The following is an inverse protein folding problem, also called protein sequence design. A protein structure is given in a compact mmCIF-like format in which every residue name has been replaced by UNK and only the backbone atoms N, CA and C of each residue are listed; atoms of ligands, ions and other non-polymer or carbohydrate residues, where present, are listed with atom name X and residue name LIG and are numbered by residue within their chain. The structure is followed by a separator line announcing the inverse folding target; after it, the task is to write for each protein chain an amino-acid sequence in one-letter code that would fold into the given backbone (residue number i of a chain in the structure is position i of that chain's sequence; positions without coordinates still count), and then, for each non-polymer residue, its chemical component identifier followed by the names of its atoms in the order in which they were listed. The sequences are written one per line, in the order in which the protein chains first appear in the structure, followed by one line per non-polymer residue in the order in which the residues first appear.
data_IF_243388292575
#
_entry.id   IF_243388292575
#
_cell.length_a   1.000
_cell.length_b   1.000
_cell.length_c   1.000
_cell.angle_alpha   90.00
_cell.angle_beta   90.00
_cell.angle_gamma   90.00
#
_symmetry.space_group_name_H-M   'P 1'
#
loop_
_entity.id
_entity.type
_entity.pdbx_description
1 polymer ?
#
# COMPACT_ATOMS: atom_id res chain seq x y z
N UNK A 1 9.03 16.45 -18.66
CA UNK A 1 7.79 15.65 -18.24
C UNK A 1 6.95 17.25 -17.90
N UNK A 2 6.18 17.54 -17.21
CA UNK A 2 5.34 18.83 -16.93
C UNK A 2 5.58 19.20 -15.51
N UNK A 3 5.87 20.20 -15.28
CA UNK A 3 6.07 20.52 -13.82
C UNK A 3 5.13 20.83 -12.66
N UNK A 4 5.27 20.43 -11.56
CA UNK A 4 4.49 20.04 -10.78
C UNK A 4 3.04 21.72 -10.79
N UNK A 5 3.64 22.52 -11.08
CA UNK A 5 2.74 23.42 -11.41
C UNK A 5 1.89 23.47 -12.29
N UNK A 6 1.63 22.88 -13.33
CA UNK A 6 1.84 22.62 -14.69
C UNK A 6 0.44 21.64 -14.33
N UNK A 7 0.62 20.52 -13.92
CA UNK A 7 -0.17 19.46 -13.23
C UNK A 7 -1.47 19.98 -12.66
N UNK A 8 -0.90 20.73 -11.44
CA UNK A 8 -2.07 21.16 -10.55
C UNK A 8 -3.05 22.45 -11.26
N UNK A 9 -2.27 23.10 -12.60
CA UNK A 9 -2.96 24.35 -13.32
C UNK A 9 -4.17 23.31 -14.00
N UNK A 10 -3.61 22.25 -14.59
CA UNK A 10 -4.43 21.17 -15.70
C UNK A 10 -5.52 20.66 -14.66
N UNK A 11 -5.37 20.16 -13.36
CA UNK A 11 -5.78 19.73 -12.92
C UNK A 11 -7.38 20.26 -12.26
N UNK A 12 -7.11 21.25 -11.42
CA UNK A 12 -8.01 23.10 -11.47
C UNK A 12 -8.68 23.26 -13.19
N UNK A 13 -8.13 23.21 -14.19
CA UNK A 13 -9.17 23.36 -15.54
C UNK A 13 -10.49 21.88 -15.77
N UNK A 14 -9.27 20.95 -15.59
CA UNK A 14 -10.34 19.56 -15.41
C UNK A 14 -11.53 19.77 -14.54
N UNK A 15 -11.23 20.05 -13.15
CA UNK A 15 -12.43 20.69 -12.19
C UNK A 15 -13.63 21.64 -12.06
N UNK A 16 -12.86 22.62 -13.13
CA UNK A 16 -14.13 23.49 -13.77
C UNK A 16 -14.55 22.74 -14.94
N UNK A 17 -14.43 22.44 -15.41
CA UNK A 17 -14.95 21.60 -16.66
C UNK A 17 -15.92 20.65 -16.59
N UNK A 18 -15.84 20.20 -15.30
CA UNK A 18 -16.92 18.92 -14.53
C UNK A 18 -17.30 19.45 -13.54
N UNK A 19 -17.82 20.98 -13.64
CA UNK A 19 -18.54 21.54 -12.65
C UNK A 19 -18.25 21.38 -11.04
N UNK A 20 -17.64 21.03 -10.63
CA UNK A 20 -17.07 20.66 -9.35
C UNK A 20 -15.73 22.03 -8.63
N UNK A 21 -15.70 21.68 -7.13
CA UNK A 21 -15.16 22.61 -6.59
C UNK A 21 -13.58 23.02 -6.22
N UNK A 22 -13.89 20.83 -5.81
CA UNK A 22 -12.26 20.56 -5.44
C UNK A 22 -12.59 18.94 -5.79
N UNK A 23 -11.58 19.03 -5.51
CA UNK A 23 -11.07 17.30 -5.51
C UNK A 23 -10.01 16.85 -4.15
N UNK A 24 -10.32 15.22 -3.91
CA UNK A 24 -9.53 14.94 -3.30
C UNK A 24 -8.89 13.60 -3.42
N UNK A 25 -7.03 13.68 -3.06
CA UNK A 25 -6.70 12.62 -3.16
C UNK A 25 -5.48 12.02 -3.08
N UNK A 26 -5.93 10.39 -2.29
CA UNK A 26 -5.65 9.68 -1.10
C UNK A 26 -4.38 9.09 -2.06
N UNK A 27 -3.33 8.75 -0.93
CA UNK A 27 -2.28 7.57 -1.73
C UNK A 27 -2.89 6.69 -1.60
N UNK A 28 -3.60 5.67 -2.44
CA UNK A 28 -4.63 4.09 -2.59
C UNK A 28 -4.21 4.25 -4.12
N UNK A 29 -5.20 2.58 -3.82
CA UNK A 29 -5.77 2.20 -5.28
C UNK A 29 -7.05 1.39 -5.28
N UNK A 30 -7.66 0.57 -6.28
CA UNK A 30 -9.16 0.17 -6.54
C UNK A 30 -9.21 -1.01 -5.19
N UNK A 31 -7.86 -1.43 -4.52
CA UNK A 31 -8.12 -2.25 -3.76
C UNK A 31 -8.15 -1.58 -2.54
N UNK A 32 -7.45 -0.89 -2.05
CA UNK A 32 -7.05 -0.24 -0.75
C UNK A 32 -5.79 -0.48 -0.29
N UNK A 33 -4.71 -0.43 -1.57
CA UNK A 33 -3.39 -1.13 -0.98
C UNK A 33 -2.43 0.02 -0.38
N UNK A 34 -1.69 -0.53 0.42
CA UNK A 34 -0.14 0.36 1.08
C UNK A 34 0.38 1.19 0.17
N UNK A 35 1.14 -0.24 -0.70
CA UNK A 35 1.99 0.34 -1.84
C UNK A 35 1.42 0.38 -3.14
N UNK A 36 0.73 0.98 -3.72
CA UNK A 36 0.04 0.88 -4.86
C UNK A 36 1.07 0.75 -6.02
N UNK A 37 0.52 0.76 -7.48
CA UNK A 37 1.45 0.50 -8.66
C UNK A 37 1.76 1.59 -9.14
N UNK A 38 2.18 2.02 -10.04
CA UNK A 38 3.13 3.35 -10.97
C UNK A 38 2.05 3.79 -11.06
N UNK A 39 0.65 3.02 -12.02
CA UNK A 39 -0.91 3.58 -12.72
C UNK A 39 -1.87 4.82 -11.80
N UNK A 40 -1.34 4.06 -10.53
CA UNK A 40 -2.40 4.55 -9.30
C UNK A 40 -1.19 5.30 -8.44
N UNK A 41 0.02 5.89 -8.31
CA UNK A 41 1.03 6.88 -7.75
C UNK A 41 0.42 8.28 -7.81
N UNK A 42 -0.92 8.76 -8.02
CA UNK A 42 -1.78 10.04 -8.18
C UNK A 42 -1.47 11.22 -7.60
N UNK A 43 -1.02 10.77 -6.62
CA UNK A 43 -0.58 12.14 -5.31
C UNK A 43 0.99 12.03 -5.46
N UNK A 44 1.51 11.26 -5.75
CA UNK A 44 3.13 11.34 -6.35
C UNK A 44 3.24 12.53 -7.75
N UNK A 45 2.34 12.24 -8.25
CA UNK A 45 2.25 12.74 -9.88
C UNK A 45 1.97 14.48 -9.48
N UNK A 46 0.81 14.28 -9.11
CA UNK A 46 0.63 15.98 -9.09
C UNK A 46 1.44 16.38 -7.64
N UNK A 47 1.81 16.29 -6.79
CA UNK A 47 2.53 16.66 -6.00
C UNK A 47 4.36 17.02 -5.59
N UNK A 48 4.75 15.47 -6.30
CA UNK A 48 6.19 15.36 -5.67
C UNK A 48 6.23 14.48 -4.58
N UNK A 49 5.30 14.33 -3.65
CA UNK A 49 5.31 13.67 -2.41
C UNK A 49 5.43 12.18 -2.50
N UNK A 50 6.24 11.32 -2.13
CA UNK A 50 6.92 10.02 -2.22
C UNK A 50 7.11 9.69 -1.18
N UNK A 51 5.92 9.61 -0.18
CA UNK A 51 5.64 9.08 1.70
C UNK A 51 4.39 8.13 1.19
N UNK A 52 4.35 6.92 2.24
CA UNK A 52 3.63 6.16 2.06
C UNK A 52 2.18 6.57 2.59
N UNK A 53 2.35 7.28 3.29
CA UNK A 53 1.10 8.54 3.89
C UNK A 53 0.64 9.64 3.87
N UNK A 54 -0.22 9.92 3.41
CA UNK A 54 -1.00 11.30 3.41
C UNK A 54 -2.17 11.37 1.97
N UNK A 55 -2.75 12.14 2.00
CA UNK A 55 -3.59 12.96 0.97
C UNK A 55 -3.45 14.36 0.51
N UNK A 56 -3.76 14.89 -0.56
CA UNK A 56 -3.67 15.84 -1.01
C UNK A 56 -5.39 16.39 -1.08
N UNK A 57 -5.77 17.75 -1.09
CA UNK A 57 -6.90 18.43 -1.34
C UNK A 57 -7.01 19.37 -2.50
N UNK A 58 -7.33 19.81 -3.59
CA UNK A 58 -7.07 20.77 -4.26
C UNK A 58 -8.51 21.07 -4.32
N UNK A 59 -8.46 22.77 -4.03
CA UNK A 59 -9.73 23.47 -4.81
C UNK A 59 -9.59 23.87 -5.84
N UNK A 60 -10.27 25.09 -6.70
CA UNK A 60 -9.84 26.07 -8.02
C UNK A 60 -9.00 27.26 -7.79
N UNK A 61 -8.47 27.53 -6.53
CA UNK A 61 -7.94 28.14 -5.88
C UNK A 61 -6.67 27.94 -5.26
N UNK A 62 -7.23 27.00 -3.85
CA UNK A 62 -6.11 26.54 -2.92
C UNK A 62 -5.63 24.74 -3.42
N UNK A 63 -4.85 24.43 -2.27
CA UNK A 63 -4.79 23.29 -2.34
C UNK A 63 -3.54 23.17 -1.17
N UNK A 64 -3.55 21.67 -0.69
CA UNK A 64 -2.76 21.85 0.96
C UNK A 64 -2.83 20.01 0.77
N UNK A 65 -1.58 19.64 1.03
CA UNK A 65 -1.37 18.27 1.31
C UNK A 65 -0.85 18.10 2.48
N UNK A 66 -1.71 16.39 3.18
CA UNK A 66 -1.88 16.50 4.74
C UNK A 66 -0.81 15.05 4.86
N UNK A 67 -0.37 15.24 6.00
CA UNK A 67 0.66 14.76 6.26
C UNK A 67 0.93 13.74 7.75
N UNK A 68 1.07 12.91 8.28
CA UNK A 68 1.35 12.22 9.66
C UNK A 68 2.59 12.69 10.03
N UNK A 69 3.37 12.51 11.18
CA UNK A 69 4.23 12.65 11.85
C UNK A 69 5.83 12.20 11.48
N UNK A 70 5.66 11.36 10.39
CA UNK A 70 6.51 10.50 10.03
C UNK A 70 6.94 11.20 8.81
N UNK A 71 6.64 12.30 7.96
CA UNK A 71 6.33 12.68 6.96
C UNK A 71 6.69 14.32 7.04
N UNK A 72 6.67 14.92 8.28
CA UNK A 72 6.86 16.47 8.45
C UNK A 72 8.13 17.68 7.84
N UNK A 73 9.09 16.53 7.73
CA UNK A 73 10.03 16.84 7.03
C UNK A 73 9.80 16.20 5.43
N UNK A 74 10.00 15.30 4.91
CA UNK A 74 9.69 14.96 3.78
C UNK A 74 9.16 15.78 2.81
N UNK A 75 7.72 16.20 3.19
CA UNK A 75 7.15 16.68 2.45
C UNK A 75 7.26 18.20 2.40
N UNK A 76 8.69 19.02 3.22
CA UNK A 76 8.95 20.36 2.80
C UNK A 76 10.37 19.94 1.84
N UNK A 77 10.66 18.82 1.87
CA UNK A 77 12.02 19.01 0.94
C UNK A 77 11.10 18.13 -0.32
N UNK A 78 9.91 17.40 -0.49
CA UNK A 78 9.67 17.04 -1.86
C UNK A 78 8.63 17.77 -2.43
N UNK A 79 7.94 18.41 -1.68
CA UNK A 79 6.84 19.49 -2.10
C UNK A 79 6.84 20.90 -2.26
N UNK A 80 6.38 21.70 -3.30
CA UNK A 80 6.24 22.96 -3.23
C UNK A 80 5.78 23.80 -2.57
N UNK A 81 6.13 24.69 -1.30
CA UNK A 81 5.14 25.36 -0.59
C UNK A 81 4.44 26.30 -1.15
N UNK A 82 4.66 26.53 -2.37
CA UNK A 82 3.63 27.61 -2.95
C UNK A 82 2.90 27.31 -3.94
N UNK A 83 2.48 25.93 -3.76
CA UNK A 83 1.78 25.26 -4.93
C UNK A 83 0.93 24.38 -3.44
N UNK A 84 1.11 24.28 -2.37
CA UNK A 84 0.98 23.27 -1.16
C UNK A 84 0.60 23.28 0.18
N UNK A 85 -0.45 23.94 0.61
CA UNK A 85 -0.44 23.93 2.34
C UNK A 85 0.28 22.93 3.03
N UNK A 86 1.29 23.00 3.79
CA UNK A 86 1.38 21.79 4.46
C UNK A 86 0.20 21.70 5.79
N UNK A 87 -0.29 20.90 5.92
CA UNK A 87 -1.20 20.38 6.93
C UNK A 87 -0.55 19.19 7.73
N UNK A 88 -0.48 19.05 9.55
CA UNK A 88 -0.25 18.25 10.15
C UNK A 88 -1.28 16.96 10.52
N UNK A 89 -1.66 15.85 10.34
CA UNK A 89 -2.49 15.15 10.85
C UNK A 89 -1.98 14.73 12.08
N UNK A 90 -2.53 14.69 13.36
CA UNK A 90 -4.36 14.90 13.18
C UNK A 90 -4.71 16.36 13.70
N UNK A 91 -3.40 16.82 13.67
CA UNK A 91 -3.83 18.79 14.59
C UNK A 91 -4.85 18.73 13.17
N UNK A 92 -4.14 19.24 12.18
CA UNK A 92 -4.88 19.68 11.08
C UNK A 92 -6.21 18.84 10.80
N UNK A 93 -7.55 19.13 9.88
CA UNK A 93 -8.51 17.81 9.19
C UNK A 93 -8.67 18.07 8.57
N UNK A 94 -8.86 17.78 7.49
CA UNK A 94 -9.94 17.75 5.84
C UNK A 94 -10.82 18.78 5.87
N UNK A 95 -11.88 18.38 7.20
CA UNK A 95 -13.06 18.84 7.12
C UNK A 95 -12.87 20.25 7.45
N UNK A 96 -11.52 20.64 8.31
CA UNK A 96 -11.49 22.26 8.80
C UNK A 96 -11.05 23.19 7.81
N UNK A 97 -9.96 22.23 6.98
CA UNK A 97 -9.27 23.14 6.31
C UNK A 97 -10.40 23.19 4.99
N UNK A 98 -11.48 22.43 4.64
CA UNK A 98 -12.49 22.96 3.78
C UNK A 98 -13.07 23.85 4.07
N UNK A 99 -13.47 23.80 5.29
CA UNK A 99 -13.98 24.47 5.75
C UNK A 99 -14.04 26.24 5.71
N UNK A 100 -12.69 26.28 5.93
CA UNK A 100 -11.85 27.39 5.95
C UNK A 100 -11.78 28.23 4.89
N UNK A 101 -11.53 27.12 3.13
CA UNK A 101 -10.99 27.79 2.00
C UNK A 101 -12.34 27.58 1.09
N UNK A 102 -13.65 26.83 1.74
CA UNK A 102 -14.34 27.40 1.33
C UNK A 102 -15.50 28.23 1.41
N UNK A 103 -15.82 28.50 2.44
CA UNK A 103 -16.02 29.64 3.30
C UNK A 103 -17.16 30.57 2.14
N UNK A 104 -16.18 31.29 1.43
CA UNK A 104 -16.97 32.87 0.71
C UNK A 104 -18.13 32.07 -0.27
N UNK A 105 -18.66 30.67 0.06
CA UNK A 105 -19.56 30.33 -1.46
C UNK A 105 -20.93 30.63 -0.39
N UNK A 106 -21.82 32.05 -0.92
CA UNK A 106 -22.94 32.27 -0.55
C UNK A 106 -23.85 31.49 -0.78
N UNK A 107 -24.17 31.09 -2.12
CA UNK A 107 -25.76 30.76 -2.32
C UNK A 107 -26.12 29.16 -2.97
N UNK A 108 -24.50 28.81 -3.30
CA UNK A 108 -24.79 27.04 -3.43
C UNK A 108 -24.03 26.18 -2.72
N UNK A 109 -23.28 26.56 -1.85
CA UNK A 109 -22.32 25.58 -1.11
C UNK A 109 -21.14 25.11 -2.12
N UNK A 110 -20.17 24.38 -1.70
CA UNK A 110 -18.90 23.81 -2.13
C UNK A 110 -18.83 22.55 -2.94
N UNK A 111 -18.78 21.68 -4.01
CA UNK A 111 -19.24 20.58 -4.55
C UNK A 111 -17.73 19.75 -4.62
N UNK A 112 -17.22 18.88 -3.68
CA UNK A 112 -16.11 18.37 -3.45
C UNK A 112 -15.93 17.29 -3.55
N UNK A 113 -15.12 16.74 -4.52
CA UNK A 113 -15.16 15.97 -5.33
C UNK A 113 -14.70 14.66 -4.93
N UNK A 114 -14.95 13.08 -5.01
CA UNK A 114 -13.89 11.85 -4.71
C UNK A 114 -14.06 11.15 -5.92
N UNK A 115 -13.13 10.51 -5.87
CA UNK A 115 -13.39 8.81 -6.13
C UNK A 115 -13.84 7.54 -5.98
N UNK A 116 -15.01 7.27 -6.72
CA UNK A 116 -15.60 6.57 -5.32
C UNK A 116 -14.79 4.54 -5.55
N UNK A 117 -13.64 4.73 -6.29
CA UNK A 117 -12.90 3.57 -6.41
C UNK A 117 -11.74 3.78 -5.50
N UNK A 118 -11.70 5.12 -4.96
CA UNK A 118 -10.44 5.73 -4.37
C UNK A 118 -10.61 5.51 -2.62
N UNK A 119 -11.75 5.43 -2.38
CA UNK A 119 -12.37 5.50 -0.60
C UNK A 119 -13.44 4.99 -0.39
N UNK A 120 -13.24 4.44 0.86
CA UNK A 120 -14.36 3.50 1.83
C UNK A 120 -15.49 4.21 2.17
N UNK A 121 -16.40 3.42 2.45
CA UNK A 121 -17.76 4.24 3.00
C UNK A 121 -18.05 4.65 4.24
N UNK A 122 -17.37 4.32 4.84
CA UNK A 122 -16.79 4.97 6.09
C UNK A 122 -15.66 6.33 6.41
N UNK A 123 -15.10 6.34 5.42
CA UNK A 123 -14.23 7.49 5.10
C UNK A 123 -15.53 8.67 4.79
N UNK A 124 -16.18 8.36 3.64
CA UNK A 124 -17.28 9.47 3.22
C UNK A 124 -17.90 9.96 4.06
N UNK A 125 -18.79 8.36 4.78
CA UNK A 125 -20.14 8.78 5.97
C UNK A 125 -19.21 9.72 7.08
N UNK A 126 -18.08 9.86 7.00
CA UNK A 126 -17.25 10.39 8.31
C UNK A 126 -16.55 11.77 7.92
N UNK A 127 -16.40 12.02 6.94
CA UNK A 127 -16.33 13.11 6.25
C UNK A 127 -17.60 13.90 5.85
N UNK A 128 -18.80 13.47 5.41
CA UNK A 128 -19.54 14.37 5.08
C UNK A 128 -20.60 14.76 6.20
N UNK A 129 -20.45 14.19 7.28
CA UNK A 129 -20.67 14.43 8.67
C UNK A 129 -20.21 15.88 8.90
N UNK A 130 -18.88 15.93 8.77
CA UNK A 130 -17.85 16.90 9.19
C UNK A 130 -18.34 18.24 8.00
N UNK A 131 -18.28 17.65 7.26
CA UNK A 131 -18.84 18.95 5.57
C UNK A 131 -19.91 19.21 5.52
N UNK A 132 -20.98 18.84 5.85
CA UNK A 132 -22.54 19.04 5.48
C UNK A 132 -23.32 19.83 6.15
N UNK A 133 -23.03 20.08 7.59
CA UNK A 133 -22.91 21.71 8.44
C UNK A 133 -22.51 22.60 7.90
N UNK A 134 -21.24 23.16 7.06
CA UNK A 134 -20.61 23.63 6.91
C UNK A 134 -20.93 24.33 5.10
N UNK A 135 -22.15 23.56 4.73
CA UNK A 135 -22.66 23.79 2.75
C UNK A 135 -21.75 23.14 1.83
N UNK A 136 -21.06 22.64 2.53
CA UNK A 136 -20.15 21.67 1.14
C UNK A 136 -20.94 20.00 1.05
N UNK A 137 -20.77 19.73 -0.14
CA UNK A 137 -21.49 18.52 -0.49
C UNK A 137 -19.91 17.75 -1.20
N UNK A 138 -20.20 16.17 -0.72
CA UNK A 138 -19.06 15.57 -1.33
C UNK A 138 -19.92 14.53 -2.53
N UNK A 139 -19.29 14.65 -3.64
CA UNK A 139 -19.83 14.08 -4.98
C UNK A 139 -18.73 13.14 -5.34
N UNK A 140 -19.30 12.04 -5.98
CA UNK A 140 -18.81 10.97 -6.60
C UNK A 140 -18.17 10.92 -8.02
N UNK A 141 -17.13 11.10 -8.69
CA UNK A 141 -16.86 11.29 -9.63
C UNK A 141 -17.02 10.07 -10.57
N UNK A 142 -17.73 9.90 -12.11
CA UNK A 142 -17.62 9.01 -13.00
C UNK A 142 -16.27 8.06 -13.37
N UNK A 143 -15.25 9.42 -13.30
CA UNK A 143 -13.81 8.65 -13.91
C UNK A 143 -12.80 9.94 -12.82
N UNK A 144 -11.49 9.03 -12.51
CA UNK A 144 -10.69 10.30 -11.56
C UNK A 144 -10.40 11.30 -12.36
N UNK A 145 -10.36 12.82 -12.20
CA UNK A 145 -10.00 13.54 -12.67
C UNK A 145 -8.59 14.05 -12.97
N UNK A 146 -7.13 13.26 -12.04
CA UNK A 146 -6.17 13.06 -12.63
C UNK A 146 -5.97 12.45 -13.53
N UNK A 147 -6.32 11.09 -13.92
CA UNK A 147 -6.29 10.42 -15.32
C UNK A 147 -6.57 11.13 -16.43
N UNK A 148 -7.50 12.13 -16.04
CA UNK A 148 -7.82 12.90 -17.81
C UNK A 148 -7.15 13.75 -17.97
N UNK A 149 -5.82 14.03 -16.92
CA UNK A 149 -4.76 15.06 -17.34
C UNK A 149 -3.70 14.18 -17.16
N UNK A 150 -3.34 13.36 -17.22
CA UNK A 150 -1.83 12.34 -16.85
C UNK A 150 -2.15 11.54 -18.02
N UNK A 151 -1.21 12.64 -19.28
CA UNK A 151 -1.01 11.65 -20.42
C UNK A 151 -0.03 10.62 -20.72
N UNK A 152 1.14 10.70 -19.63
CA UNK A 152 1.97 9.60 -19.86
C UNK A 152 1.69 8.56 -18.22
N UNK A 153 0.65 8.21 -18.18
CA UNK A 153 0.18 7.29 -16.84
C UNK A 153 0.91 6.21 -17.46
N UNK A 154 1.53 5.64 -16.88
CA UNK A 154 2.00 3.89 -16.84
C UNK A 154 0.44 3.24 -16.91
N UNK A 155 0.63 2.12 -18.14
CA UNK A 155 -0.08 1.13 -17.59
C UNK A 155 -0.32 -0.06 -16.00
N UNK A 156 -1.11 -0.66 -15.89
CA UNK A 156 -0.81 -1.57 -15.10
C UNK A 156 -0.06 -2.65 -15.28
N UNK A 157 0.71 -3.07 -14.41
CA UNK A 157 1.82 -4.44 -14.90
C UNK A 157 1.07 -5.28 -15.30
N UNK A 158 1.68 -5.91 -16.35
CA UNK A 158 1.20 -7.14 -17.35
C UNK A 158 1.89 -8.87 -16.87
N UNK A 159 2.58 -8.49 -15.36
CA UNK A 159 3.18 -9.78 -14.96
C UNK A 159 2.04 -10.62 -14.75
N UNK A 160 2.44 -11.99 -14.69
CA UNK A 160 1.19 -13.30 -15.04
C UNK A 160 1.36 -13.34 -13.40
N UNK A 161 0.33 -14.02 -13.42
CA UNK A 161 -0.29 -14.85 -11.97
C UNK A 161 0.52 -16.41 -11.51
N UNK A 162 1.08 -16.09 -10.43
CA UNK A 162 1.85 -16.94 -10.16
C UNK A 162 1.02 -18.15 -8.97
N UNK A 163 1.08 -19.88 -9.22
CA UNK A 163 0.75 -20.56 -8.47
C UNK A 163 1.24 -20.81 -6.75
N UNK A 164 0.56 -20.20 -5.86
CA UNK A 164 1.72 -20.59 -4.59
C UNK A 164 1.24 -22.13 -3.90
N UNK A 165 1.12 -23.24 -4.42
CA UNK A 165 0.65 -24.57 -4.01
C UNK A 165 0.80 -24.86 -2.45
N UNK A 166 -0.14 -25.93 -2.75
CA UNK A 166 -0.58 -26.66 -1.31
C UNK A 166 0.83 -26.90 0.08
N UNK A 167 1.76 -27.27 -0.73
CA UNK A 167 2.74 -28.10 -0.07
C UNK A 167 4.04 -26.24 0.47
N UNK A 168 3.55 -25.36 -0.28
CA UNK A 168 3.57 -23.57 0.38
C UNK A 168 2.82 -23.00 1.15
N UNK A 169 1.66 -23.73 1.26
CA UNK A 169 0.28 -23.01 1.88
C UNK A 169 0.11 -23.80 2.68
N UNK A 170 0.38 -25.09 2.81
CA UNK A 170 -0.41 -26.13 3.98
C UNK A 170 -1.35 -26.06 3.96
N UNK A 171 -2.21 -25.53 3.11
CA UNK A 171 -4.16 -25.39 3.11
C UNK A 171 -4.39 -24.78 1.88
N UNK A 172 -4.89 -26.31 0.90
CA UNK A 172 -5.26 -25.95 -0.25
C UNK A 172 -6.54 -24.64 -0.52
N UNK A 173 -6.42 -24.26 -1.92
CA UNK A 173 -7.46 -23.03 -2.35
C UNK A 173 -9.11 -23.15 -1.60
N UNK A 174 -9.19 -24.81 -2.02
CA UNK A 174 -10.57 -25.32 -2.35
C UNK A 174 -11.19 -25.30 -0.78
N UNK A 175 -10.10 -25.80 0.52
CA UNK A 175 -10.57 -25.75 1.58
C UNK A 175 -10.65 -24.48 2.16
N UNK A 176 -10.04 -23.37 1.60
CA UNK A 176 -9.93 -22.11 2.23
C UNK A 176 -11.07 -21.44 1.61
N UNK A 177 -11.90 -21.72 0.33
CA UNK A 177 -13.37 -21.39 -0.24
C UNK A 177 -14.31 -21.87 0.79
N UNK A 178 -13.57 -23.40 1.27
CA UNK A 178 -15.22 -23.92 1.84
C UNK A 178 -15.16 -23.14 3.29
N UNK A 179 -14.47 -22.31 3.70
CA UNK A 179 -14.28 -21.92 5.10
C UNK A 179 -15.20 -20.28 4.77
N UNK A 180 -14.99 -19.81 3.76
CA UNK A 180 -15.32 -18.70 3.26
C UNK A 180 -16.86 -19.14 3.21
N UNK A 181 -17.21 -20.06 2.44
CA UNK A 181 -18.75 -20.25 2.25
C UNK A 181 -19.38 -21.18 3.40
N UNK A 182 -18.66 -21.44 4.39
CA UNK A 182 -19.35 -22.15 5.76
C UNK A 182 -19.77 -21.01 6.76
N UNK A 183 -19.06 -19.60 6.51
CA UNK A 183 -19.16 -18.08 7.39
C UNK A 183 -20.16 -17.38 6.41
N UNK A 184 -20.50 -17.70 5.30
CA UNK A 184 -21.37 -17.20 4.56
C UNK A 184 -22.46 -17.57 5.02
N UNK A 185 -22.50 -18.53 5.22
CA UNK A 185 -23.89 -19.77 5.34
C UNK A 185 -24.33 -19.09 6.61
N UNK A 186 -23.54 -18.96 7.35
CA UNK A 186 -23.75 -18.19 9.10
C UNK A 186 -24.38 -17.09 9.39
N UNK A 187 -23.36 -16.47 8.09
CA UNK A 187 -23.87 -14.80 8.41
C UNK A 187 -25.06 -14.90 7.39
N UNK A 188 -25.69 -15.78 6.51
CA UNK A 188 -26.84 -15.20 5.78
C UNK A 188 -26.94 -14.77 4.67
N UNK A 189 -25.58 -14.56 4.22
CA UNK A 189 -25.22 -13.95 2.83
C UNK A 189 -24.88 -15.08 1.60
N UNK A 190 -25.57 -14.88 0.55
CA UNK A 190 -25.21 -15.52 -0.61
C UNK A 190 -23.54 -15.29 -1.14
N UNK A 191 -23.13 -14.31 -1.36
CA UNK A 191 -21.89 -13.94 -1.51
C UNK A 191 -21.08 -12.66 -0.66
N UNK A 192 -19.57 -12.84 -0.90
CA UNK A 192 -18.80 -11.77 -0.14
C UNK A 192 -18.13 -11.31 -1.39
N UNK A 193 -18.07 -10.01 -1.64
CA UNK A 193 -17.02 -9.63 -2.72
C UNK A 193 -15.61 -9.17 -1.70
N UNK A 194 -14.43 -9.60 -2.30
CA UNK A 194 -12.80 -9.61 -2.01
C UNK A 194 -11.99 -8.90 -2.78
N UNK A 195 -12.27 -7.64 -2.71
CA UNK A 195 -11.44 -6.38 -3.30
C UNK A 195 -10.24 -6.46 -2.99
N UNK A 196 -9.29 -6.82 -1.47
CA UNK A 196 -7.88 -7.17 -1.06
C UNK A 196 -6.78 -7.70 -1.60
N UNK A 197 -5.75 -7.72 -2.23
CA UNK A 197 -5.16 -7.95 -2.99
C UNK A 197 -4.29 -9.21 -2.37
N UNK A 198 -4.21 -9.18 -1.00
CA UNK A 198 -3.58 -10.07 -0.11
C UNK A 198 -4.62 -11.26 0.49
N UNK A 199 -5.99 -10.87 0.09
CA UNK A 199 -7.01 -11.73 0.61
C UNK A 199 -7.36 -12.68 -0.63
N UNK A 200 -7.20 -12.18 -1.34
CA UNK A 200 -7.07 -12.91 -3.12
C UNK A 200 -6.11 -13.92 -3.21
N UNK A 201 -4.83 -13.67 -2.87
CA UNK A 201 -3.50 -14.55 -2.72
C UNK A 201 -4.12 -15.30 -2.27
N UNK A 202 -4.33 -15.39 -0.75
CA UNK A 202 -4.33 -16.41 -0.05
C UNK A 202 -5.22 -17.38 -0.22
N UNK A 203 -6.82 -16.40 -0.27
CA UNK A 203 -7.95 -17.28 -0.34
C UNK A 203 -7.73 -18.16 -2.19
N UNK A 204 -6.96 -17.45 -3.29
CA UNK A 204 -6.89 -18.52 -4.48
C UNK A 204 -5.25 -19.51 -4.46
N UNK A 205 -4.67 -18.85 -3.56
CA UNK A 205 -3.21 -19.85 -3.34
C UNK A 205 -2.37 -19.22 -4.59
N UNK A 206 -2.35 -17.36 -4.98
CA UNK A 206 -1.50 -17.18 -6.04
C UNK A 206 -1.00 -15.89 -5.04
N UNK A 207 -0.07 -15.88 -6.49
CA UNK A 207 1.11 -14.49 -6.00
C UNK A 207 1.11 -13.59 -7.11
N UNK A 208 1.36 -12.34 -7.53
CA UNK A 208 1.83 -11.82 -8.35
C UNK A 208 2.91 -10.77 -7.97
N UNK A 209 3.43 -9.81 -9.10
CA UNK A 209 4.18 -8.96 -8.85
C UNK A 209 3.68 -7.45 -9.50
N UNK A 210 2.13 -6.98 -9.52
CA UNK A 210 1.65 -5.92 -10.11
C UNK A 210 2.09 -4.73 -8.87
N UNK A 211 2.75 -4.82 -7.39
CA UNK A 211 2.80 -4.05 -6.89
C UNK A 211 4.28 -4.51 -6.38
N UNK A 212 4.90 -3.20 -6.46
CA UNK A 212 6.67 -3.43 -5.85
C UNK A 212 6.09 -3.58 -4.40
N UNK A 213 7.05 -5.09 -4.06
CA UNK A 213 7.43 -5.48 -2.77
C UNK A 213 6.40 -6.45 -2.23
N UNK A 214 5.09 -6.26 -3.06
CA UNK A 214 4.03 -6.95 -2.35
C UNK A 214 3.76 -8.50 -3.07
N UNK A 215 3.45 -9.44 -3.35
CA UNK A 215 3.16 -10.19 -4.34
C UNK A 215 1.89 -10.88 -4.71
N UNK A 216 1.27 -9.75 -4.84
CA UNK A 216 -0.24 -10.01 -5.43
C UNK A 216 -0.06 -9.75 -6.76
N UNK A 217 -1.18 -9.76 -6.97
CA UNK A 217 -2.06 -10.01 -8.76
C UNK A 217 -3.06 -9.09 -8.71
N UNK A 218 -3.09 -8.15 -9.11
CA UNK A 218 -4.65 -6.94 -9.67
C UNK A 218 -5.60 -7.62 -9.62
N UNK A 219 -6.72 -8.01 -9.30
CA UNK A 219 -7.73 -8.17 -9.81
C UNK A 219 -8.45 -8.76 -8.62
N UNK A 220 -9.94 -8.95 -8.72
CA UNK A 220 -11.09 -9.21 -7.52
C UNK A 220 -11.68 -10.63 -7.33
N UNK A 221 -12.26 -10.95 -6.37
CA UNK A 221 -12.96 -12.46 -6.22
C UNK A 221 -14.24 -12.09 -5.42
N UNK A 222 -15.25 -12.53 -6.17
CA UNK A 222 -16.85 -12.83 -5.86
C UNK A 222 -16.79 -14.36 -5.18
N UNK A 223 -16.86 -14.72 -3.84
CA UNK A 223 -16.80 -15.96 -3.56
C UNK A 223 -18.62 -16.26 -2.88
N UNK A 224 -18.46 -17.37 -3.32
CA UNK A 224 -20.28 -17.88 -3.23
C UNK A 224 -20.18 -18.36 -2.31
N UNK A 225 -21.47 -18.91 -1.71
CA UNK A 225 -22.15 -19.76 -0.39
C UNK A 225 -21.88 -21.13 -0.74
N UNK A 226 -22.04 -21.24 -1.78
CA UNK A 226 -21.70 -23.33 -2.46
C UNK A 226 -19.97 -23.38 -2.54
N UNK A 227 -19.16 -22.32 -2.13
CA UNK A 227 -17.58 -22.67 -2.36
C UNK A 227 -17.62 -22.53 -3.72
N UNK A 228 -17.63 -22.31 -4.41
CA UNK A 228 -17.36 -21.46 -6.07
C UNK A 228 -17.07 -20.25 -5.55
N UNK A 229 -16.43 -19.92 -6.66
CA UNK A 229 -15.61 -18.13 -6.75
C UNK A 229 -15.55 -17.52 -8.39
N UNK A 230 -15.73 -16.28 -8.57
CA UNK A 230 -15.26 -15.56 -9.68
C UNK A 230 -14.28 -14.96 -9.40
N UNK A 231 -12.80 -15.34 -10.47
CA UNK A 231 -11.55 -14.33 -10.21
C UNK A 231 -12.29 -13.56 -11.66
N UNK A 232 -11.54 -12.20 -11.35
CA UNK A 232 -11.49 -11.23 -12.23
C UNK A 232 -10.24 -10.58 -12.12
N UNK A 233 -9.82 -11.03 -13.70
CA UNK A 233 -8.17 -10.54 -13.52
C UNK A 233 -7.45 -10.44 -14.67
N UNK A 234 -7.15 -9.24 -15.21
CA UNK A 234 -6.47 -9.25 -16.96
C UNK A 234 -5.96 -10.40 -17.39
N UNK A 235 -6.38 -11.12 -18.96
CA UNK A 235 -6.51 -11.98 -19.46
C UNK A 235 -4.89 -12.80 -19.58
N UNK A 236 -4.00 -11.38 -19.90
CA UNK A 236 -2.59 -12.00 -19.69
C UNK A 236 -2.09 -12.45 -18.82
N UNK A 237 -2.81 -12.38 -17.71
CA UNK A 237 -1.69 -12.78 -16.17
C UNK A 237 -2.24 -14.35 -16.09
N UNK A 238 -3.09 -14.66 -16.79
CA UNK A 238 -3.61 -16.17 -16.47
C UNK A 238 -2.98 -16.97 -17.85
N UNK A 239 -2.23 -17.96 -17.23
CA UNK A 239 -1.28 -19.02 -17.36
C UNK A 239 -1.86 -20.16 -17.53
N UNK A 240 -1.80 -21.10 -18.34
CA UNK A 240 -2.12 -22.50 -18.23
C UNK A 240 -2.05 -22.87 -17.05
N UNK A 241 -0.96 -23.28 -16.15
CA UNK A 241 -0.53 -23.42 -14.83
C UNK A 241 -1.82 -22.58 -13.75
N UNK A 242 -2.16 -21.65 -14.18
CA UNK A 242 -3.08 -20.96 -13.26
C UNK A 242 -4.56 -22.06 -13.28
N UNK A 243 -4.81 -21.66 -14.92
CA UNK A 243 -6.08 -22.47 -15.30
C UNK A 243 -6.20 -23.62 -14.53
N UNK A 244 -5.50 -24.67 -15.02
CA UNK A 244 -5.27 -25.66 -13.64
C UNK A 244 -5.18 -25.88 -12.77
N UNK A 245 -4.71 -25.03 -11.85
CA UNK A 245 -4.72 -24.75 -10.19
C UNK A 245 -6.09 -24.55 -9.54
N UNK A 246 -6.63 -23.38 -10.63
CA UNK A 246 -7.93 -23.29 -9.88
C UNK A 246 -8.87 -24.20 -10.45
N UNK A 247 -8.93 -24.58 -11.51
CA UNK A 247 -9.97 -25.18 -11.44
C UNK A 247 -10.92 -25.25 -12.06
N UNK A 248 -12.21 -25.70 -12.46
CA UNK A 248 -13.55 -25.88 -12.43
C UNK A 248 -14.70 -25.09 -11.51
N UNK A 249 -13.81 -25.09 -10.38
CA UNK A 249 -14.20 -23.92 -9.31
C UNK A 249 -14.81 -22.49 -8.98
N UNK A 250 -13.50 -22.18 -9.61
CA UNK A 250 -13.24 -21.01 -9.80
C UNK A 250 -13.34 -20.45 -11.38
N UNK A 251 -14.39 -19.69 -11.64
CA UNK A 251 -14.81 -19.53 -12.90
C UNK A 251 -13.62 -18.04 -13.50
N UNK A 252 -12.61 -17.98 -14.32
CA UNK A 252 -11.61 -17.03 -14.40
C UNK A 252 -12.44 -15.77 -15.45
N UNK A 253 -12.97 -14.91 -15.43
CA UNK A 253 -13.40 -13.70 -16.09
C UNK A 253 -12.37 -12.26 -16.12
N UNK A 254 -12.49 -11.67 -17.51
CA UNK A 254 -11.74 -10.57 -17.87
C UNK A 254 -12.00 -9.72 -16.69
N UNK A 255 -10.97 -8.66 -15.93
CA UNK A 255 -10.64 -7.63 -15.03
C UNK A 255 -11.91 -6.77 -15.41
N UNK A 256 -12.30 -6.10 -16.43
CA UNK A 256 -13.05 -5.19 -17.16
C UNK A 256 -14.75 -5.63 -16.59
N UNK A 257 -15.16 -6.64 -16.58
CA UNK A 257 -16.23 -8.12 -16.73
C UNK A 257 -16.59 -7.69 -15.09
N UNK A 258 -15.49 -7.36 -13.58
CA UNK A 258 -16.30 -7.28 -12.63
C UNK A 258 -17.65 -5.93 -12.17
N UNK A 259 -17.23 -5.03 -12.50
CA UNK A 259 -18.95 -3.94 -12.61
C UNK A 259 -19.88 -4.29 -13.54
N UNK A 260 -19.63 -5.14 -14.46
CA UNK A 260 -21.36 -5.61 -14.54
C UNK A 260 -21.49 -7.04 -14.06
N UNK A 261 -20.49 -8.25 -13.47
CA UNK A 261 -20.93 -8.66 -12.32
C UNK A 261 -21.78 -8.47 -10.87
N UNK A 262 -21.35 -6.68 -10.29
CA UNK A 262 -21.60 -6.42 -9.64
C UNK A 262 -23.49 -5.38 -9.74
N UNK A 263 -22.91 -4.80 -10.89
CA UNK A 263 -24.55 -4.53 -11.58
C UNK A 263 -26.02 -5.21 -11.91
N UNK A 264 -25.54 -6.90 -12.78
CA UNK A 264 -26.18 -7.65 -13.47
C UNK A 264 -26.35 -8.92 -13.03
N UNK A 265 -25.62 -9.31 -11.92
CA UNK A 265 -25.99 -10.91 -11.39
C UNK A 265 -26.05 -11.11 -10.13
N UNK A 266 -25.88 -10.06 -9.75
CA UNK A 266 -26.32 -10.01 -8.20
C UNK A 266 -27.45 -9.33 -7.53
N UNK A 267 -28.15 -9.27 -8.48
CA UNK A 267 -29.75 -8.49 -8.01
C UNK A 267 -30.71 -9.96 -7.03
N UNK A 268 -30.82 -9.16 -6.16
CA UNK A 268 -31.97 -9.98 -4.80
C UNK A 268 -30.99 -10.60 -4.22
N UNK A 269 -29.73 -10.79 -3.85
CA UNK A 269 -28.75 -11.51 -3.46
C UNK A 269 -28.75 -10.31 -2.00
N UNK A 270 -28.37 -11.26 -1.00
CA UNK A 270 -27.21 -10.98 -0.26
C UNK A 270 -25.81 -10.58 0.22
N UNK A 271 -24.96 -9.35 0.22
CA UNK A 271 -23.58 -9.98 -0.59
C UNK A 271 -22.93 -9.22 0.81
N UNK A 272 -21.64 -9.62 1.06
CA UNK A 272 -21.19 -8.75 2.21
C UNK A 272 -20.19 -8.04 1.99
N UNK A 273 -19.58 -6.91 2.12
CA UNK A 273 -18.55 -5.93 2.07
C UNK A 273 -17.65 -5.70 2.66
N UNK A 274 -16.05 -5.63 2.69
CA UNK A 274 -15.19 -5.02 4.03
C UNK A 274 -15.59 -3.73 4.05
N UNK A 275 -15.69 -3.22 5.04
CA UNK A 275 -16.19 -2.03 5.43
C UNK A 275 -14.57 -0.85 5.05
N UNK A 276 -13.85 -1.59 5.73
CA UNK A 276 -12.03 -1.26 5.42
C UNK A 276 -11.44 -0.87 4.07
N UNK A 277 -11.88 -2.17 3.08
CA UNK A 277 -11.12 -2.54 2.00
C UNK A 277 -12.35 -2.35 0.60
N UNK A 278 -13.44 -2.21 1.07
CA UNK A 278 -14.33 -2.39 -0.06
C UNK A 278 -15.11 -0.65 -0.31
N UNK A 279 -14.44 -0.06 -1.43
CA UNK A 279 -14.35 0.84 -1.96
C UNK A 279 -15.93 1.76 -2.42
N UNK A 280 -16.27 2.62 -2.54
CA UNK A 280 -17.76 3.19 -2.57
C UNK A 280 -17.82 2.61 -3.68
N UNK A 281 -17.50 2.69 -5.11
CA UNK A 281 -17.89 2.13 -6.10
C UNK A 281 -18.45 0.88 -6.31
N UNK A 282 -17.70 -0.27 -5.29
CA UNK A 282 -18.55 -1.46 -5.14
C UNK A 282 -19.54 -1.48 -4.80
N UNK A 283 -19.87 -0.84 -3.47
CA UNK A 283 -21.41 -0.80 -2.92
C UNK A 283 -22.05 -0.06 -4.00
N UNK A 284 -21.85 0.91 -4.47
CA UNK A 284 -22.83 1.44 -5.53
C UNK A 284 -23.20 0.76 -6.32
N UNK A 285 -22.15 0.11 -7.06
CA UNK A 285 -22.49 -0.75 -8.19
C UNK A 285 -23.24 -1.89 -7.68
N UNK A 286 -23.44 -2.62 -6.84
CA UNK A 286 -24.10 -3.52 -6.47
C UNK A 286 -25.66 -2.70 -5.89
N UNK A 287 -25.77 -1.70 -5.54
CA UNK A 287 -27.36 -0.73 -5.12
C UNK A 287 -27.59 -0.34 -6.63
N UNK A 288 -26.93 0.03 -7.45
CA UNK A 288 -27.43 -0.36 -8.96
C UNK A 288 -28.23 -1.14 -9.55
N UNK A 289 -27.19 -2.50 -8.92
CA UNK A 289 -27.70 -3.82 -9.60
C UNK A 289 -29.18 -4.50 -8.83
N UNK A 290 -29.58 -3.82 -7.63
CA UNK A 290 -30.16 -4.18 -7.04
C UNK A 290 -30.37 -5.44 -5.99
N UNK A 291 -29.09 -5.53 -5.87
CA UNK A 291 -28.09 -6.62 -4.51
C UNK A 291 -28.62 -5.59 -3.09
N UNK A 292 -28.47 -6.33 -2.37
CA UNK A 292 -28.64 -5.87 -0.71
C UNK A 292 -27.66 -6.06 -0.17
N UNK A 293 -26.80 -5.13 0.24
CA UNK A 293 -25.30 -5.56 1.14
C UNK A 293 -25.24 -5.22 2.64
N UNK A 294 -24.26 -5.99 3.31
CA UNK A 294 -23.76 -5.38 4.74
C UNK A 294 -22.27 -5.45 4.97
N UNK A 295 -22.11 -4.32 5.81
CA UNK A 295 -20.23 -4.26 6.06
C UNK A 295 -20.30 -5.51 7.09
N UNK A 296 -19.21 -6.09 6.89
CA UNK A 296 -18.62 -7.09 7.52
C UNK A 296 -17.47 -7.69 7.08
N UNK A 297 -16.56 -7.58 8.21
CA UNK A 297 -14.63 -8.02 7.90
C UNK A 297 -14.84 -9.20 7.28
N UNK A 298 -13.83 -8.97 5.93
CA UNK A 298 -13.54 -9.60 4.87
C UNK A 298 -13.17 -11.15 5.85
N UNK A 299 -14.42 -12.23 5.15
CA UNK A 299 -13.71 -13.85 6.61
C UNK A 299 -12.31 -14.46 5.58
N UNK A 300 -11.59 -13.93 4.97
CA UNK A 300 -10.25 -13.99 5.21
C UNK A 300 -8.98 -13.36 5.99
N UNK A 301 -9.44 -12.60 6.35
CA UNK A 301 -8.52 -11.63 7.00
C UNK A 301 -8.07 -12.45 8.86
N UNK A 302 -8.93 -12.78 9.10
CA UNK A 302 -8.92 -13.24 10.34
C UNK A 302 -7.50 -14.81 10.03
N UNK A 303 -8.54 -15.60 9.44
CA UNK A 303 -7.96 -16.85 8.82
C UNK A 303 -6.55 -17.10 8.24
N UNK A 304 -6.28 -15.70 7.89
CA UNK A 304 -4.75 -15.46 7.29
C UNK A 304 -3.51 -15.10 8.00
N UNK A 305 -4.38 -14.21 9.34
CA UNK A 305 -3.93 -13.89 10.65
C UNK A 305 -3.31 -14.79 11.49
N UNK A 306 -3.86 -16.02 11.42
CA UNK A 306 -3.32 -17.22 11.89
C UNK A 306 -2.65 -18.32 11.31
N UNK A 307 -1.20 -18.20 11.15
CA UNK A 307 -0.52 -18.98 10.11
C UNK A 307 -0.52 -20.15 10.50
N UNK A 308 -0.76 -21.25 9.83
CA UNK A 308 -0.45 -22.69 10.29
C UNK A 308 0.89 -23.54 10.07
N UNK A 309 1.11 -24.37 10.67
CA UNK A 309 2.49 -24.89 10.82
C UNK A 309 3.30 -24.78 9.21
N UNK A 310 2.89 -25.37 8.25
CA UNK A 310 3.63 -25.44 7.00
C UNK A 310 3.60 -23.35 6.26
N UNK A 311 2.71 -22.14 6.88
CA UNK A 311 2.93 -21.04 6.74
C UNK A 311 4.01 -20.79 7.67
N UNK A 312 4.28 -21.01 9.20
CA UNK A 312 5.48 -20.73 10.34
C UNK A 312 6.38 -21.38 9.81
N UNK A 313 6.72 -22.51 9.73
CA UNK A 313 7.86 -22.83 9.24
C UNK A 313 8.31 -22.64 7.87
N UNK A 314 8.08 -21.72 6.81
CA UNK A 314 8.33 -21.22 5.63
C UNK A 314 8.90 -19.73 5.72
N UNK A 315 8.18 -19.23 7.32
CA UNK A 315 8.51 -18.01 8.11
C UNK A 315 9.81 -18.20 8.91
N UNK A 316 9.79 -19.26 9.20
CA UNK A 316 11.39 -19.85 10.15
C UNK A 316 12.48 -19.71 9.36
N UNK A 317 11.95 -20.64 8.19
CA UNK A 317 13.30 -20.84 6.74
C UNK A 317 13.42 -19.42 6.30
N UNK A 318 12.93 -18.65 6.30
CA UNK A 318 12.91 -16.78 5.46
C UNK A 318 13.82 -16.27 6.34
N UNK A 319 13.34 -16.14 7.70
CA UNK A 319 14.13 -15.41 8.66
C UNK A 319 15.25 -16.56 8.86
N UNK A 320 15.75 -17.30 9.09
CA UNK A 320 16.85 -17.83 8.61
C UNK A 320 18.13 -17.46 7.90
N UNK A 321 17.49 -17.84 6.09
CA UNK A 321 18.09 -17.44 5.48
C UNK A 321 18.58 -15.57 5.15
N UNK A 322 17.29 -14.91 5.39
CA UNK A 322 17.77 -13.35 5.47
C UNK A 322 18.09 -12.84 6.71
N UNK A 323 18.76 -13.46 8.13
CA UNK A 323 19.67 -13.71 9.13
C UNK A 323 20.65 -13.78 8.68
N UNK A 324 21.15 -14.57 8.18
CA UNK A 324 22.59 -14.78 6.49
C UNK A 324 23.18 -13.50 6.20
N UNK A 325 22.30 -13.41 5.42
CA UNK A 325 22.65 -12.14 4.55
C UNK A 325 23.04 -11.16 5.49
N UNK A 326 21.77 -10.53 6.43
CA UNK A 326 21.95 -9.50 7.01
C UNK A 326 23.44 -9.77 8.35
N UNK A 327 23.77 -11.44 8.45
CA UNK A 327 25.10 -11.01 8.95
C UNK A 327 26.56 -11.09 7.98
N UNK A 328 26.27 -11.23 6.95
CA UNK A 328 27.27 -10.72 6.17
C UNK A 328 27.30 -9.12 5.83
N UNK A 329 26.42 -8.79 5.37
CA UNK A 329 26.26 -7.75 5.48
C UNK A 329 26.82 -6.46 6.71
N UNK A 330 26.52 -6.64 7.97
CA UNK A 330 27.00 -6.24 8.86
C UNK A 330 28.42 -6.70 9.22
N UNK A 331 28.63 -7.52 8.67
CA UNK A 331 30.06 -7.86 8.60
C UNK A 331 31.32 -6.87 7.79
N UNK A 332 30.41 -7.21 6.39
CA UNK A 332 31.09 -6.07 5.63
C UNK A 332 31.25 -4.55 5.74
N UNK A 333 29.96 -4.37 6.12
CA UNK A 333 29.67 -3.01 7.04
C UNK A 333 30.74 -2.45 8.02
N UNK A 334 31.30 -3.16 8.62
CA UNK A 334 32.40 -3.14 9.71
C UNK A 334 33.69 -3.00 9.33
N UNK A 335 33.67 -3.65 8.15
CA UNK A 335 35.42 -3.52 7.64
C UNK A 335 35.24 -2.05 6.35
N UNK A 336 34.06 -2.00 6.12
CA UNK A 336 34.47 -0.76 4.59
C UNK A 336 33.77 0.40 5.30
N UNK A 337 33.10 0.17 5.72
CA UNK A 337 32.27 1.95 6.22
C UNK A 337 33.09 2.94 7.53
N UNK A 338 34.04 2.12 8.30
CA UNK A 338 35.08 3.18 8.84
C UNK A 338 36.20 3.78 7.60
N UNK A 339 36.02 3.10 6.46
CA UNK A 339 36.90 3.78 5.58
C UNK A 339 36.45 5.24 4.94
N UNK A 340 34.90 5.41 5.43
CA UNK A 340 34.49 6.41 5.23
C UNK A 340 34.16 6.97 3.41
N UNK A 341 34.32 5.46 2.96
CA UNK A 341 34.03 5.67 1.07
C UNK A 341 32.89 4.72 0.90
N UNK A 342 31.93 4.37 2.22
CA UNK A 342 30.75 4.15 1.67
C UNK A 342 29.88 4.98 1.94
N UNK A 343 28.61 4.92 1.24
CA UNK A 343 27.60 5.77 1.12
C UNK A 343 26.31 5.10 1.24
N UNK A 344 24.92 5.38 1.66
CA UNK A 344 23.66 5.07 1.73
C UNK A 344 23.08 4.36 0.98
N UNK A 345 23.23 4.94 -0.58
CA UNK A 345 22.92 4.02 -1.70
C UNK A 345 23.32 2.64 -1.81
N UNK A 346 25.15 3.00 -1.53
CA UNK A 346 26.14 1.79 -1.51
C UNK A 346 25.76 0.65 -0.61
N UNK A 347 25.09 0.92 0.44
CA UNK A 347 24.88 -0.10 1.79
C UNK A 347 23.87 -0.62 1.44
N UNK A 348 22.70 0.07 1.14
CA UNK A 348 21.56 -0.67 0.83
C UNK A 348 21.51 -1.55 -0.77
N UNK A 349 21.98 -0.99 -1.83
CA UNK A 349 22.97 -2.13 -3.15
C UNK A 349 23.84 -3.20 -2.25
N UNK A 350 24.23 -3.41 -1.20
CA UNK A 350 25.27 -4.46 -1.14
C UNK A 350 24.43 -5.21 -0.25
N UNK A 351 23.59 -4.66 0.98
CA UNK A 351 22.72 -5.96 1.62
C UNK A 351 21.37 -6.52 0.47
N UNK A 352 20.94 -6.05 -0.33
CA UNK A 352 19.87 -6.53 -1.63
C UNK A 352 21.20 -7.59 -2.58
N UNK A 353 22.49 -7.28 -3.06
CA UNK A 353 23.31 -7.99 -3.47
C UNK A 353 23.42 -9.47 -2.52
N UNK A 354 24.06 -9.42 -0.56
CA UNK A 354 24.12 -10.10 -0.17
C UNK A 354 22.06 -11.21 -0.10
N UNK A 355 21.64 -10.49 -0.20
CA UNK A 355 20.01 -11.41 0.25
C UNK A 355 19.66 -12.23 -1.35
N UNK A 356 20.38 -11.20 -2.62
CA UNK A 356 20.17 -11.88 -3.93
C UNK A 356 21.07 -13.28 -4.32
N UNK A 357 22.26 -13.34 -3.40
CA UNK A 357 23.35 -14.94 -2.95
C UNK A 357 21.56 -15.82 -2.57
N UNK A 358 20.84 -15.93 -2.26
CA UNK A 358 19.90 -16.89 -1.97
C UNK A 358 18.58 -16.84 -3.41
N UNK A 359 18.97 -18.21 -3.43
CA UNK A 359 17.83 -18.13 -4.67
C UNK A 359 16.25 -18.25 -4.67
N UNK A 360 16.00 -18.82 -3.41
CA UNK A 360 15.05 -18.26 -2.91
C UNK A 360 14.16 -16.72 -2.93
N UNK A 361 14.96 -15.57 -3.09
CA UNK A 361 14.57 -14.44 -3.27
C UNK A 361 13.85 -13.55 -3.99
N UNK A 362 12.26 -13.67 -4.10
CA UNK A 362 11.83 -13.10 -5.11
C UNK A 362 11.49 -11.44 -5.23
N UNK A 363 11.83 -10.97 -3.96
CA UNK A 363 12.01 -8.81 -3.96
C UNK A 363 12.16 -8.75 -2.92
N UNK A 364 12.31 -7.32 -2.28
CA UNK A 364 12.67 -6.81 -1.17
C UNK A 364 11.16 -6.88 -0.88
N UNK A 365 10.95 -6.92 0.34
CA UNK A 365 9.66 -6.47 1.33
C UNK A 365 9.38 -5.38 1.40
N UNK A 366 10.02 -4.37 1.35
CA UNK A 366 9.70 -3.12 1.01
C UNK A 366 10.99 -1.95 0.49
N UNK A 367 11.24 -0.87 -0.13
CA UNK A 367 12.48 -0.11 -0.41
C UNK A 367 13.46 -0.12 0.74
N UNK A 368 14.57 -0.55 1.28
CA UNK A 368 15.33 -0.78 2.15
C UNK A 368 15.78 0.96 2.89
N UNK A 369 15.18 1.31 4.35
CA UNK A 369 15.57 2.44 4.91
C UNK A 369 17.14 2.13 5.01
N UNK A 370 18.31 2.54 4.43
CA UNK A 370 19.38 3.02 4.48
C UNK A 370 19.81 4.46 5.08
N UNK A 371 20.22 4.48 6.77
CA UNK A 371 20.22 5.99 6.91
C UNK A 371 21.21 6.18 7.51
N UNK A 372 22.49 7.32 7.57
CA UNK A 372 23.70 7.47 8.13
C UNK A 372 23.08 8.74 8.91
N UNK A 373 23.97 8.75 10.34
CA UNK A 373 24.06 10.58 11.15
C UNK A 373 22.50 10.68 11.25
N UNK A 374 22.23 12.11 10.94
CA UNK A 374 20.66 12.89 10.84
C UNK A 374 19.69 11.84 10.24
N UNK A 375 19.85 11.84 9.27
CA UNK A 375 19.04 11.28 7.86
C UNK A 375 18.23 9.77 9.26
N UNK A 376 18.87 8.66 10.11
CA UNK A 376 18.73 7.77 10.83
C UNK A 376 17.57 8.06 12.17
N UNK A 377 17.24 9.64 12.04
CA UNK A 377 16.33 10.57 13.18
C UNK A 377 14.92 10.53 12.31
N UNK A 378 14.62 10.03 11.31
CA UNK A 378 13.49 10.21 10.15
C UNK A 378 12.86 8.65 9.85
N UNK A 379 12.22 8.43 10.59
CA UNK A 379 11.26 6.88 10.83
C UNK A 379 11.44 6.11 9.40
N UNK A 380 10.64 6.58 8.32
CA UNK A 380 10.65 6.38 6.91
C UNK A 380 11.35 7.00 5.97
N UNK A 381 12.58 7.35 6.33
CA UNK A 381 13.87 7.90 5.16
C UNK A 381 13.92 7.03 4.36
N UNK A 382 13.70 7.41 2.94
CA UNK A 382 13.90 6.82 1.91
C UNK A 382 15.00 7.26 0.89
N UNK A 383 16.39 7.04 0.80
CA UNK A 383 17.42 7.31 0.26
C UNK A 383 17.42 7.62 -1.52
N UNK A 384 17.75 8.09 -1.77
CA UNK A 384 17.39 8.61 -3.46
C UNK A 384 18.96 9.45 -3.88
N UNK A 385 18.87 9.80 -4.73
CA UNK A 385 20.27 10.07 -5.81
C UNK A 385 20.06 11.39 -5.07
N UNK A 386 19.28 11.88 -5.11
CA UNK A 386 19.47 13.24 -4.25
C UNK A 386 19.37 13.97 -2.68
N UNK A 387 19.18 13.11 -2.13
CA UNK A 387 19.32 12.64 -0.31
C UNK A 387 20.89 11.77 -0.05
N UNK A 388 21.14 11.12 -1.07
CA UNK A 388 21.94 9.94 -0.81
C UNK A 388 23.62 10.74 0.15
N UNK A 389 23.67 10.72 1.30
CA UNK A 389 25.35 10.99 1.67
C UNK A 389 26.06 9.82 2.02
N UNK A 390 27.27 9.83 2.39
CA UNK A 390 28.33 9.38 2.76
C UNK A 390 27.99 8.82 4.36
N UNK A 391 28.15 7.63 4.41
CA UNK A 391 28.23 7.25 6.08
C UNK A 391 29.39 7.80 6.85
N UNK A 392 29.41 8.68 7.75
CA UNK A 392 30.35 9.56 8.38
C UNK A 392 31.03 7.96 9.05
N UNK A 393 32.65 8.22 8.95
CA UNK A 393 32.97 7.46 10.17
C UNK A 393 33.05 7.82 11.79
N UNK A 394 32.63 7.01 12.28
CA UNK A 394 32.02 7.55 14.25
C UNK A 394 30.61 8.06 13.94
N UNK A 395 29.76 7.47 13.35
CA UNK A 395 28.41 7.96 13.57
C UNK A 395 27.22 6.81 13.48
N UNK A 396 26.51 7.01 14.23
CA UNK A 396 25.18 5.77 13.96
C UNK A 396 24.76 5.76 12.30
N UNK A 397 24.51 4.35 12.10
CA UNK A 397 23.68 3.77 10.54
C UNK A 397 22.76 3.30 11.46
N UNK A 398 21.34 3.57 10.47
CA UNK A 398 20.48 2.78 10.64
C UNK A 398 19.97 2.18 9.38
N UNK A 399 19.95 0.42 9.79
CA UNK A 399 19.24 -0.47 8.55
C UNK A 399 17.94 -0.74 8.75
N UNK A 400 16.44 -0.58 7.89
CA UNK A 400 15.60 -1.19 8.09
C UNK A 400 15.17 -1.77 6.72
N UNK A 401 15.17 -2.73 6.74
CA UNK A 401 14.74 -4.17 5.02
C UNK A 401 14.32 -5.21 5.37
N UNK A 402 13.93 -6.08 4.50
CA UNK A 402 13.36 -7.71 4.26
C UNK A 402 13.76 -7.45 2.97
N UNK A 403 12.94 -9.03 2.80
CA UNK A 403 12.51 -9.71 1.74
C UNK A 403 11.29 -10.52 1.50
N UNK A 404 11.07 -10.89 0.19
CA UNK A 404 9.95 -11.60 -0.30
C UNK A 404 10.94 -12.82 -0.45
N UNK A 405 10.52 -14.17 0.47
CA UNK A 405 11.13 -15.09 -0.18
C UNK A 405 10.07 -16.61 -0.24
N UNK A 406 10.09 -16.92 -1.42
CA UNK A 406 9.32 -18.63 -1.80
C UNK A 406 10.28 -19.28 -2.34
N UNK A 407 10.76 -20.58 -1.74
CA UNK A 407 11.13 -21.61 -2.52
C UNK A 407 9.86 -23.08 -2.28
N UNK A 408 10.99 -24.41 -2.76
CA UNK A 408 10.27 -26.06 -2.49
C UNK A 408 10.12 -25.68 -0.95
N UNK A 409 10.29 -25.33 -0.16
CA UNK A 409 10.80 -25.78 1.40
C UNK A 409 9.59 -24.72 1.88
N UNK A 410 8.88 -23.92 1.29
CA UNK A 410 8.12 -22.99 2.15
C UNK A 410 8.11 -21.16 1.22
N UNK A 411 7.26 -20.57 2.09
CA UNK A 411 7.50 -19.38 1.54
C UNK A 411 7.59 -18.17 2.56
N UNK A 412 7.63 -16.94 2.71
CA UNK A 412 7.89 -16.25 4.15
C UNK A 412 8.40 -14.70 3.78
N UNK A 413 7.79 -13.92 4.56
CA UNK A 413 8.54 -12.06 4.28
C UNK A 413 9.21 -12.03 5.50
N UNK A 414 10.08 -11.17 5.25
CA UNK A 414 11.03 -10.60 6.61
C UNK A 414 10.72 -8.79 6.46
N UNK A 415 11.14 -8.67 7.84
CA UNK A 415 11.40 -7.06 8.45
C UNK A 415 12.41 -7.58 9.22
N UNK A 416 13.50 -6.60 9.16
CA UNK A 416 14.40 -6.64 10.14
C UNK A 416 15.16 -4.95 10.35
N UNK A 417 14.77 -4.65 11.49
CA UNK A 417 16.15 -3.34 11.95
C UNK A 417 17.44 -3.51 12.46
N UNK A 418 18.48 -2.79 12.29
CA UNK A 418 19.46 -2.63 12.56
C UNK A 418 19.80 -1.65 13.01
N UNK A 419 20.78 -1.09 14.09
CA UNK A 419 21.10 0.51 14.59
C UNK A 419 22.43 0.00 15.09
N UNK A 420 23.33 0.48 14.47
CA UNK A 420 25.14 0.20 14.45
C UNK A 420 25.79 1.63 14.35
N UNK A 421 26.90 1.18 15.46
CA UNK A 421 27.92 2.54 15.35
C UNK A 421 28.83 1.83 14.50
N UNK A 422 29.18 3.12 13.14
CA UNK A 422 30.34 2.77 12.34
C UNK A 422 31.35 3.64 13.16
N UNK A 423 32.62 2.65 13.64
CA UNK A 423 34.19 2.85 13.89
C UNK A 423 34.87 3.59 12.85
N UNK A 424 35.75 4.49 13.30
CA UNK A 424 36.91 5.32 13.11
C UNK A 424 37.78 4.57 12.54
N UNK A 425 38.76 5.36 11.70
CA UNK A 425 39.86 4.36 10.56
C UNK A 425 40.81 4.22 11.81
N UNK A 426 41.22 5.03 12.78
CA UNK A 426 41.86 4.77 13.98
C UNK A 426 41.06 3.40 15.09
N UNK A 427 39.72 3.13 15.19
CA UNK A 427 39.60 2.21 16.15
C UNK A 427 39.14 3.25 17.44
N UNK A 428 38.88 4.58 17.38
CA UNK A 428 39.13 4.99 18.96
C UNK A 428 37.57 5.69 18.82
N UNK A 429 37.03 5.87 17.55
CA UNK A 429 35.41 6.93 17.85
C UNK A 429 34.54 6.14 18.61
N UNK A 430 34.17 6.66 19.37
CA UNK A 430 32.92 5.74 20.39
C UNK A 430 31.58 6.58 20.27
N UNK A 431 30.81 6.35 20.45
CA UNK A 431 29.46 6.66 20.91
C UNK A 431 29.28 7.41 21.94
N UNK A 432 28.70 8.92 21.77
CA UNK A 432 28.39 9.31 22.92
C UNK A 432 27.69 9.06 24.18
N UNK A 433 27.72 9.40 25.39
CA UNK A 433 26.71 8.59 26.75
C UNK A 433 25.56 9.02 26.47
N UNK A 434 24.81 9.94 25.93
CA UNK A 434 23.43 10.28 25.09
C UNK A 434 23.12 9.02 24.25
N UNK A 435 23.86 8.62 23.29
CA UNK A 435 23.06 7.62 21.82
C UNK A 435 23.44 6.00 22.72
N UNK A 436 24.07 6.06 23.58
CA UNK A 436 24.04 4.75 24.56
C UNK A 436 22.78 4.60 25.67
N UNK A 437 22.32 5.52 26.29
CA UNK A 437 21.58 5.70 26.85
C UNK A 437 20.07 5.34 26.05
N UNK A 438 20.19 5.79 24.83
CA UNK A 438 18.95 6.00 23.76
C UNK A 438 18.30 4.61 23.46
N UNK A 439 19.85 4.35 23.06
CA UNK A 439 19.70 2.72 22.77
C UNK A 439 19.44 1.77 23.71
N UNK A 440 20.16 2.26 24.50
CA UNK A 440 19.49 0.93 25.47
C UNK A 440 18.02 0.76 26.18
N UNK A 441 17.51 2.18 26.27
CA UNK A 441 16.32 2.24 26.68
C UNK A 441 15.25 1.25 25.43
N UNK A 442 15.29 1.90 24.28
CA UNK A 442 14.97 1.51 22.36
C UNK A 442 15.14 -0.46 23.30
N UNK A 443 16.41 -1.12 23.36
CA UNK A 443 16.56 -2.31 23.81
C UNK A 443 15.90 -3.00 24.47
N UNK A 444 16.10 -2.08 25.48
CA UNK A 444 14.83 -2.78 27.28
C UNK A 444 13.79 -2.94 26.85
N UNK A 445 12.78 -1.85 25.94
CA UNK A 445 11.51 -2.05 24.85
C UNK A 445 11.21 -3.12 24.70
N UNK A 446 12.91 -3.47 23.89
CA UNK A 446 12.18 -4.30 23.15
C UNK A 446 11.97 -5.96 23.60
N UNK A 447 13.28 -6.11 23.91
CA UNK A 447 13.14 -7.37 25.49
C UNK A 447 12.27 -7.58 25.76
N UNK A 448 11.43 -6.52 26.41
CA UNK A 448 10.24 -6.37 27.62
C UNK A 448 8.94 -7.35 26.77
N UNK A 449 8.57 -7.01 25.62
CA UNK A 449 7.90 -7.82 24.63
C UNK A 449 8.00 -9.21 24.00
#
# INVERSE_FOLDING_TARGET
MQTHEARLAALRAELKRRGVDGFIIPISDEHMSEYVGDYAQRLNWLTGFGGSAGFAAVTLDHAAIFVDGRYTVQVRQQVDEKLFDYKSVPADTLAGWLAEVCAAKDEGGAQIAYDPWLHTWGWVDALERQVNPRGITLVPTTSNPIDAVWADRPAPSPAAAMVHDDARAGQSSAKKRALVADWLAKEGHDAVVIPALDSIAWLLNIRGQDVAHTPVALSYVIAHKDGSAELFIAPEKVTPELTRHLGNAVTVRERAAFEGALTGELAGKSVSLDPDFAVVGIAQALRAGGAQFTFKRDPTILAKAIKNDCEQQGHRDAQARDGAAVSRFLRWLEGEAPGGGVDELTAAAKLAEFRAMDAGLRDLSFDTISAAAGHAALPHYKVDADSNIPIPPGSIYLVDSGGQYADQSGGGTTDITRTVWVGTPDGLGEPTAEMRDRFTRVLKGHIQI
#
